data_IF_663136749252
#
_entry.id   IF_663136749252
#
_cell.length_a   1.000
_cell.length_b   1.000
_cell.length_c   1.000
_cell.angle_alpha   90.00
_cell.angle_beta   90.00
_cell.angle_gamma   90.00
#
_symmetry.space_group_name_H-M   'P 1'
#
loop_
_entity.id
_entity.type
_entity.pdbx_description
1 polymer ?
#
# COMPACT_ATOMS: atom_id res chain seq x y z
N UNK A 1 7.22 6.25 -57.81
CA UNK A 1 5.51 6.20 -58.11
C UNK A 1 5.04 6.45 -56.91
N UNK A 2 4.76 7.89 -56.22
CA UNK A 2 4.03 7.50 -54.60
C UNK A 2 2.90 7.03 -54.59
N UNK A 3 2.51 6.07 -53.80
CA UNK A 3 1.50 5.09 -53.73
C UNK A 3 0.77 6.31 -52.81
N UNK A 4 -0.40 6.13 -53.22
CA UNK A 4 -1.54 7.17 -52.68
C UNK A 4 -2.28 6.16 -51.54
N UNK A 5 -2.69 6.05 -50.36
CA UNK A 5 -3.10 5.46 -49.26
C UNK A 5 -4.42 6.42 -49.31
N UNK A 6 -5.61 5.26 -49.55
CA UNK A 6 -6.68 5.92 -49.66
C UNK A 6 -7.69 6.17 -48.20
N UNK A 7 -8.33 7.36 -48.46
CA UNK A 7 -8.61 7.50 -47.04
C UNK A 7 -10.02 6.64 -46.69
N UNK A 8 -10.33 5.97 -47.16
CA UNK A 8 -11.33 4.69 -46.78
C UNK A 8 -10.57 3.44 -46.16
N UNK A 9 -9.40 3.04 -46.59
CA UNK A 9 -8.58 2.03 -46.01
C UNK A 9 -8.02 2.60 -44.87
N UNK A 10 -8.04 3.86 -44.57
CA UNK A 10 -7.70 4.40 -42.96
C UNK A 10 -8.95 4.37 -42.41
N UNK A 11 -10.42 4.74 -42.61
CA UNK A 11 -11.37 4.77 -41.75
C UNK A 11 -11.50 3.21 -41.61
N UNK A 12 -11.46 2.19 -42.37
CA UNK A 12 -11.61 0.45 -42.06
C UNK A 12 -10.83 0.09 -40.93
N UNK A 13 -9.67 0.85 -40.58
CA UNK A 13 -8.89 0.08 -39.90
C UNK A 13 -8.90 1.04 -38.15
N UNK A 14 -9.02 1.96 -38.05
CA UNK A 14 -9.32 2.91 -37.25
C UNK A 14 -11.07 2.00 -36.87
N UNK A 15 -11.84 1.86 -37.43
CA UNK A 15 -12.83 0.84 -36.87
C UNK A 15 -12.95 -0.22 -36.33
N UNK A 16 -11.70 -1.34 -37.18
CA UNK A 16 -11.57 -2.68 -36.87
C UNK A 16 -11.01 -2.10 -35.43
N UNK A 17 -9.74 -1.29 -35.22
CA UNK A 17 -9.00 -0.74 -33.81
C UNK A 17 -9.70 -0.66 -32.69
N UNK A 18 -10.95 0.25 -32.82
CA UNK A 18 -11.73 0.67 -32.23
C UNK A 18 -12.64 0.38 -31.45
N UNK A 19 -13.17 -1.09 -32.09
CA UNK A 19 -13.98 -2.17 -31.89
C UNK A 19 -12.89 -3.28 -30.71
N UNK A 20 -11.90 -3.44 -31.15
CA UNK A 20 -10.97 -4.21 -30.20
C UNK A 20 -10.53 -3.73 -28.95
N UNK A 21 -10.04 -2.47 -28.67
CA UNK A 21 -9.98 -1.59 -27.76
C UNK A 21 -11.34 -1.01 -26.58
N UNK A 22 -12.20 -0.99 -27.47
CA UNK A 22 -13.52 -1.52 -25.99
C UNK A 22 -13.41 -2.38 -25.71
N UNK A 23 -13.14 -3.99 -26.32
CA UNK A 23 -13.51 -4.80 -25.53
C UNK A 23 -12.48 -4.84 -24.23
N UNK A 24 -11.00 -5.12 -24.99
CA UNK A 24 -10.15 -4.85 -24.08
C UNK A 24 -9.90 -4.00 -22.96
N UNK A 25 -10.24 -3.07 -22.82
CA UNK A 25 -10.70 -2.11 -22.22
C UNK A 25 -10.95 -2.31 -20.50
N UNK A 26 -12.55 -2.55 -20.22
CA UNK A 26 -12.34 -2.54 -18.98
C UNK A 26 -12.44 -3.80 -18.43
N UNK A 27 -11.34 -4.72 -19.19
CA UNK A 27 -10.70 -5.80 -18.56
C UNK A 27 -8.60 -5.43 -17.96
N UNK A 28 -8.51 -4.65 -18.88
CA UNK A 28 -7.02 -4.50 -18.48
C UNK A 28 -7.20 -3.28 -17.38
N UNK A 29 -8.03 -2.37 -16.74
CA UNK A 29 -8.35 -1.54 -16.09
C UNK A 29 -8.72 -2.41 -14.72
N UNK A 30 -8.96 -3.44 -14.81
CA UNK A 30 -9.22 -4.37 -13.61
C UNK A 30 -8.40 -5.45 -13.09
N UNK A 31 -7.77 -5.90 -14.27
CA UNK A 31 -6.30 -6.61 -14.00
C UNK A 31 -5.27 -5.18 -13.39
N UNK A 32 -5.22 -4.47 -13.76
CA UNK A 32 -4.52 -3.29 -12.95
C UNK A 32 -4.77 -2.78 -11.12
N UNK A 33 -6.63 -2.98 -11.02
CA UNK A 33 -6.73 -2.87 -10.06
C UNK A 33 -6.18 -4.06 -9.07
N UNK A 34 -6.38 -5.25 -9.48
CA UNK A 34 -5.80 -6.58 -9.23
C UNK A 34 -4.50 -6.15 -8.54
N UNK A 35 -3.42 -5.97 -9.48
CA UNK A 35 -2.22 -5.52 -9.62
C UNK A 35 -1.88 -4.85 -8.69
N UNK A 36 -2.18 -3.70 -7.92
CA UNK A 36 -2.27 -2.90 -7.15
C UNK A 36 -2.81 -3.26 -5.65
N UNK A 37 -3.80 -3.97 -5.75
CA UNK A 37 -4.24 -4.38 -4.39
C UNK A 37 -2.91 -5.75 -3.66
N UNK A 38 -2.72 -6.34 -4.46
CA UNK A 38 -1.93 -7.34 -4.82
C UNK A 38 0.01 -6.72 -4.23
N UNK A 39 0.20 -5.88 -4.71
CA UNK A 39 1.39 -5.24 -4.35
C UNK A 39 1.22 -4.50 -2.62
N UNK A 40 0.06 -3.70 -2.14
CA UNK A 40 -0.19 -3.42 -1.15
C UNK A 40 -0.14 -4.17 -0.20
N UNK A 41 -0.48 -5.72 -0.18
CA UNK A 41 -0.57 -6.84 0.32
C UNK A 41 0.62 -7.42 0.76
N UNK A 42 1.59 -7.38 -0.35
CA UNK A 42 2.67 -7.66 -0.45
C UNK A 42 3.55 -7.00 0.61
N UNK A 43 3.56 -5.76 0.41
CA UNK A 43 4.23 -4.54 1.39
C UNK A 43 3.82 -4.66 2.72
N UNK A 44 2.21 -4.78 3.15
CA UNK A 44 1.95 -5.06 4.50
C UNK A 44 2.52 -6.19 4.80
N UNK A 45 2.62 -7.51 4.54
CA UNK A 45 3.43 -8.60 5.08
C UNK A 45 4.75 -8.35 5.83
N UNK A 46 5.42 -7.59 4.64
CA UNK A 46 6.58 -7.40 4.91
C UNK A 46 6.74 -6.67 6.30
N UNK A 47 6.31 -5.38 6.02
CA UNK A 47 6.20 -4.14 6.72
C UNK A 47 5.59 -5.03 8.29
N UNK A 48 4.22 -6.29 8.60
CA UNK A 48 4.34 -6.80 9.36
C UNK A 48 5.22 -7.52 10.11
N UNK A 49 6.23 -8.33 9.16
CA UNK A 49 7.20 -9.01 9.57
C UNK A 49 8.34 -8.23 10.33
N UNK A 50 8.54 -6.80 9.79
CA UNK A 50 9.42 -6.06 9.92
C UNK A 50 9.08 -5.37 11.54
N UNK A 51 8.10 -5.33 11.72
CA UNK A 51 7.47 -4.44 13.22
C UNK A 51 7.60 -5.31 14.18
N UNK A 52 6.93 -7.16 13.83
CA UNK A 52 7.34 -8.27 14.60
C UNK A 52 8.83 -8.07 14.89
N UNK A 53 9.90 -7.71 14.23
CA UNK A 53 11.13 -8.23 14.16
C UNK A 53 11.66 -6.90 15.22
N UNK A 54 11.17 -5.74 14.89
CA UNK A 54 11.66 -4.41 15.68
C UNK A 54 11.03 -4.68 17.35
N UNK A 55 9.83 -5.63 17.44
CA UNK A 55 9.48 -5.10 18.91
C UNK A 55 10.06 -6.86 19.67
N UNK A 56 10.35 -7.72 19.29
CA UNK A 56 11.40 -8.74 19.57
C UNK A 56 12.34 -8.47 19.95
N UNK A 57 12.92 -7.29 19.55
CA UNK A 57 14.46 -6.68 20.21
C UNK A 57 13.92 -5.39 20.92
N UNK A 58 13.42 -4.65 20.81
CA UNK A 58 13.37 -3.57 21.57
C UNK A 58 11.92 -3.72 22.79
N UNK A 59 11.01 -4.61 22.20
CA UNK A 59 9.96 -4.93 23.13
C UNK A 59 8.80 -3.29 22.68
N UNK A 60 9.37 -2.98 21.78
CA UNK A 60 8.19 -1.70 21.73
C UNK A 60 7.91 -1.94 20.01
N UNK A 61 6.32 -1.34 20.07
CA UNK A 61 5.50 -1.64 18.63
C UNK A 61 6.62 -0.80 17.81
N UNK A 62 7.35 0.53 18.33
CA UNK A 62 8.39 1.11 17.47
C UNK A 62 7.60 2.25 16.73
N UNK A 63 6.77 2.98 17.56
CA UNK A 63 6.47 4.29 17.00
C UNK A 63 6.64 5.57 17.69
N UNK A 64 7.69 6.43 17.54
CA UNK A 64 7.93 7.78 18.25
C UNK A 64 6.40 8.91 18.10
N UNK A 65 6.02 9.18 19.18
CA UNK A 65 4.74 10.12 19.27
C UNK A 65 4.76 11.28 18.09
N UNK A 66 5.96 11.56 17.18
CA UNK A 66 5.70 12.79 16.44
C UNK A 66 5.47 12.21 15.27
N UNK A 67 5.08 11.51 14.54
CA UNK A 67 4.71 10.68 13.23
C UNK A 67 3.35 10.56 13.22
N UNK A 68 2.71 10.92 14.09
CA UNK A 68 1.43 10.83 14.19
C UNK A 68 0.50 11.41 12.84
N UNK A 69 -0.49 10.68 12.38
CA UNK A 69 -1.57 11.04 11.53
C UNK A 69 -2.87 10.95 12.67
N UNK A 70 -3.04 12.08 12.78
CA UNK A 70 -4.48 12.59 13.22
C UNK A 70 -5.48 12.15 12.20
N UNK A 71 -6.56 10.99 12.44
CA UNK A 71 -7.28 10.19 11.80
C UNK A 71 -8.92 10.80 12.10
N UNK A 72 -9.81 11.05 11.50
CA UNK A 72 -11.42 11.34 11.79
C UNK A 72 -12.00 10.49 12.63
N UNK A 73 -11.66 9.57 13.23
CA UNK A 73 -12.03 7.94 13.66
C UNK A 73 -11.37 7.93 15.13
N UNK A 74 -10.91 9.18 15.55
CA UNK A 74 -9.71 8.95 16.50
C UNK A 74 -8.83 7.56 17.22
N UNK A 75 -8.65 7.70 16.14
CA UNK A 75 -7.34 6.45 16.26
C UNK A 75 -5.71 7.12 15.56
N UNK A 76 -4.92 6.80 16.47
CA UNK A 76 -3.76 7.42 16.03
C UNK A 76 -3.13 5.82 15.18
N UNK A 77 -2.43 6.67 13.50
CA UNK A 77 -1.95 6.26 12.81
C UNK A 77 -0.38 6.50 12.55
N UNK A 78 0.66 5.97 12.48
CA UNK A 78 2.06 6.43 11.84
C UNK A 78 2.30 6.14 10.78
N UNK A 79 3.07 6.74 10.17
CA UNK A 79 3.73 6.71 8.69
C UNK A 79 4.52 5.63 8.81
N UNK A 80 5.01 4.98 7.89
CA UNK A 80 6.12 3.77 7.51
C UNK A 80 7.40 4.77 6.99
N UNK A 81 6.79 5.88 6.63
CA UNK A 81 7.99 6.10 5.48
C UNK A 81 9.31 6.88 6.56
N UNK A 82 9.00 7.16 7.79
CA UNK A 82 9.05 7.78 8.87
C UNK A 82 9.70 6.92 10.04
N UNK A 83 9.63 5.40 9.69
CA UNK A 83 9.23 4.47 10.96
C UNK A 83 10.77 4.13 10.84
N UNK A 84 11.24 3.92 12.44
CA UNK A 84 12.62 2.92 12.97
C UNK A 84 12.59 2.12 12.07
N UNK A 85 11.89 1.36 11.34
CA UNK A 85 12.12 -0.08 10.92
C UNK A 85 13.19 0.04 9.58
N UNK A 86 13.30 1.15 8.92
CA UNK A 86 14.82 1.13 7.79
C UNK A 86 15.71 2.13 8.47
N UNK A 87 15.34 3.01 9.94
CA UNK A 87 16.78 3.36 10.45
C UNK A 87 16.80 4.02 12.08
N UNK A 88 17.63 4.15 12.62
CA UNK A 88 17.77 4.24 14.20
C UNK A 88 17.85 5.39 14.49
N UNK A 89 17.47 6.47 13.84
CA UNK A 89 17.26 7.86 13.84
C UNK A 89 17.17 8.50 15.52
N UNK A 90 16.26 7.47 16.28
CA UNK A 90 15.88 8.36 17.65
C UNK A 90 16.81 7.89 18.50
N UNK A 91 17.84 6.65 18.32
CA UNK A 91 18.68 6.00 19.19
C UNK A 91 17.91 4.83 20.72
N UNK A 92 17.02 4.15 19.39
CA UNK A 92 16.02 3.00 20.34
C UNK A 92 17.18 1.90 20.56
N UNK A 93 17.21 1.85 22.43
CA UNK A 93 17.90 1.12 22.81
C UNK A 93 17.58 -0.56 22.16
N UNK A 94 18.54 -1.33 22.26
CA UNK A 94 18.18 -2.99 21.44
C UNK A 94 17.67 -3.06 20.07
N UNK A 95 17.94 -1.50 19.41
CA UNK A 95 17.63 -1.99 17.73
C UNK A 95 19.25 -2.62 16.99
N UNK A 96 18.16 -3.32 16.41
CA UNK A 96 19.50 -4.79 15.79
C UNK A 96 18.94 -4.55 14.38
N UNK A 97 18.76 -3.42 13.80
CA UNK A 97 17.56 -3.42 12.26
C UNK A 97 19.14 -2.90 11.13
N UNK A 98 18.70 -2.60 10.32
CA UNK A 98 17.39 -2.51 9.82
C UNK A 98 16.23 -3.41 9.70
N UNK A 99 15.00 -3.65 9.48
CA UNK A 99 14.20 -4.66 9.49
C UNK A 99 13.29 -4.45 8.22
N UNK A 100 13.67 -3.63 7.49
CA UNK A 100 13.20 -3.82 5.95
C UNK A 100 14.08 -2.83 5.36
N UNK A 101 14.59 -3.58 4.09
CA UNK A 101 15.68 -3.41 2.72
C UNK A 101 15.69 -1.93 2.00
N UNK A 102 14.46 -1.60 2.00
CA UNK A 102 14.18 0.14 1.85
C UNK A 102 13.19 0.36 2.22
N UNK A 103 13.05 2.15 2.74
CA UNK A 103 11.70 2.65 3.11
C UNK A 103 10.57 2.41 2.28
N UNK A 104 9.31 1.91 2.09
CA UNK A 104 8.30 1.82 1.14
C UNK A 104 7.71 2.91 1.38
N UNK A 105 7.89 4.00 0.11
CA UNK A 105 7.33 5.10 0.17
C UNK A 105 6.14 5.61 0.31
N UNK A 106 5.43 4.85 -0.94
CA UNK A 106 3.91 4.72 -1.14
C UNK A 106 3.28 3.71 -1.88
N UNK A 107 2.40 3.63 -1.76
CA UNK A 107 0.77 2.79 -1.89
C UNK A 107 0.37 3.01 -3.49
N UNK A 108 -0.13 2.17 -4.43
CA UNK A 108 -0.22 2.62 -5.13
C UNK A 108 -1.49 3.37 -6.21
N UNK A 109 -2.11 3.95 -4.83
CA UNK A 109 -2.88 5.41 -4.74
C UNK A 109 -2.37 6.72 -4.22
N UNK A 110 -1.36 6.78 -4.32
CA UNK A 110 -0.61 7.78 -3.40
C UNK A 110 -1.42 7.82 -2.19
N UNK A 111 -0.35 8.07 -0.88
CA UNK A 111 -0.35 8.23 -0.03
C UNK A 111 0.60 6.92 0.95
N UNK A 112 1.23 7.28 1.82
CA UNK A 112 1.80 6.40 3.09
C UNK A 112 0.93 5.13 3.10
N UNK A 113 2.15 3.99 3.53
CA UNK A 113 1.46 3.27 4.63
C UNK A 113 1.88 3.73 6.26
N UNK A 114 0.78 3.11 7.06
CA UNK A 114 0.45 3.64 7.92
C UNK A 114 0.15 2.24 8.98
N UNK A 115 0.50 2.83 9.88
CA UNK A 115 0.21 1.74 11.13
C UNK A 115 -0.67 1.99 12.14
N UNK A 116 -1.33 1.12 12.84
CA UNK A 116 -2.06 1.24 13.99
C UNK A 116 -1.53 -0.07 15.15
N UNK A 117 -1.67 0.43 16.24
CA UNK A 117 -1.52 -0.71 17.33
C UNK A 117 -3.00 -0.57 18.19
N UNK A 118 -3.87 -1.52 17.96
CA UNK A 118 -5.09 -1.60 19.08
C UNK A 118 -4.44 -1.86 20.72
N UNK A 119 -4.45 -1.61 21.36
CA UNK A 119 -4.00 -1.48 22.65
C UNK A 119 -4.77 -1.61 23.51
N UNK A 120 -5.21 -2.65 23.73
CA UNK A 120 -6.78 -3.21 24.73
C UNK A 120 -6.82 -4.67 25.20
N UNK A 121 -5.78 -4.98 25.84
CA UNK A 121 -6.23 -5.98 27.17
C UNK A 121 -6.67 -7.55 26.79
N UNK A 122 -6.40 -7.51 25.55
CA UNK A 122 -6.90 -9.12 25.06
C UNK A 122 -5.88 -9.83 24.09
N UNK A 123 -4.76 -8.99 24.04
CA UNK A 123 -3.01 -9.87 23.07
C UNK A 123 -3.24 -8.88 22.13
N UNK A 124 -1.75 -8.73 22.68
CA UNK A 124 -1.16 -7.92 21.97
C UNK A 124 -1.00 -7.63 19.97
N UNK A 125 -2.00 -8.10 19.49
CA UNK A 125 -2.26 -7.85 18.45
C UNK A 125 -1.97 -6.00 17.51
N UNK A 126 -0.73 -6.56 16.43
CA UNK A 126 -0.92 -5.34 15.66
C UNK A 126 -1.18 -5.54 14.33
N UNK A 127 -2.62 -4.58 14.11
CA UNK A 127 -3.45 -4.41 12.66
C UNK A 127 -2.79 -3.74 11.91
N UNK A 128 -2.21 -3.42 10.73
CA UNK A 128 -1.75 -2.72 9.81
C UNK A 128 -2.34 -2.08 8.70
N UNK A 129 -2.56 -1.40 8.54
CA UNK A 129 -3.40 -0.57 7.35
C UNK A 129 -3.26 0.15 6.40
N UNK A 130 -4.21 0.45 5.35
CA UNK A 130 -3.48 1.30 4.59
C UNK A 130 -4.81 2.74 4.18
N UNK A 131 -4.40 3.82 4.62
CA UNK A 131 -6.06 4.58 4.39
C UNK A 131 -5.61 5.33 3.12
N UNK A 132 -6.89 4.93 2.63
CA UNK A 132 -6.95 6.07 0.66
C UNK A 132 -8.65 6.48 0.97
N UNK A 133 -8.04 7.83 0.94
CA UNK A 133 -8.45 9.01 1.30
C UNK A 133 -9.94 8.83 -0.34
N UNK A 134 -9.65 8.38 -1.32
CA UNK A 134 -10.97 8.75 -1.99
C UNK A 134 -11.46 7.42 -2.32
N UNK A 135 -11.03 5.92 -1.85
CA UNK A 135 -12.11 5.22 -2.12
C UNK A 135 -12.37 4.18 -1.04
N UNK A 136 -12.21 4.30 0.20
CA UNK A 136 -13.11 3.68 1.36
C UNK A 136 -12.29 2.54 1.11
N UNK A 137 -11.64 1.70 0.49
CA UNK A 137 -11.07 0.46 0.64
C UNK A 137 -9.43 0.56 1.44
N UNK A 138 -9.93 0.28 3.19
CA UNK A 138 -8.71 -0.64 3.81
C UNK A 138 -8.26 -1.82 3.56
N UNK A 139 -7.54 -1.88 3.13
CA UNK A 139 -6.48 -3.43 3.17
C UNK A 139 -6.24 -3.19 4.45
N UNK A 140 -6.49 -3.65 5.86
CA UNK A 140 -5.77 -4.60 7.08
C UNK A 140 -5.94 -6.11 6.74
N UNK A 141 -4.45 -5.61 7.28
CA UNK A 141 -4.35 -7.22 8.26
C UNK A 141 -4.24 -7.22 9.20
N UNK A 142 -5.75 -8.06 9.84
CA UNK A 142 -5.84 -7.68 10.97
C UNK A 142 -7.15 -8.96 11.07
N UNK A 143 -7.64 -9.42 12.77
CA UNK A 143 -9.08 -9.94 12.83
C UNK A 143 -10.18 -8.97 12.87
N UNK A 144 -10.02 -7.66 12.85
CA UNK A 144 -10.69 -6.70 12.39
C UNK A 144 -11.26 -6.97 11.06
N UNK A 145 -12.40 -7.79 10.29
CA UNK A 145 -12.54 -8.06 8.70
C UNK A 145 -12.50 -6.86 7.73
N UNK A 146 -11.11 -7.01 7.27
CA UNK A 146 -11.08 -6.17 5.95
C UNK A 146 -10.66 -6.63 5.24
N UNK A 147 -11.90 -7.40 3.82
CA UNK A 147 -11.63 -7.69 2.82
C UNK A 147 -10.40 -7.07 1.66
N UNK A 148 -9.56 -7.08 1.59
CA UNK A 148 -8.68 -6.54 0.11
C UNK A 148 -10.31 -6.62 -1.09
N UNK A 149 -10.84 -6.01 -0.43
CA UNK A 149 -11.97 -5.86 -2.32
C UNK A 149 -11.57 -4.48 -3.43
#
# INVERSE_FOLDING_TARGET
MKSSFTLIELIVVIAIIGILAAIIAPNAFKAIEKAKISKVCGDLKSIKTAVGALYSDTGRWGLPDNTKIDNPYGQWWVRISESQLVNNDENYAGWDGPYLESSISEHPWGGPYALWAEDQDRGSQLDLGVIVEDHGAACLSGNHRSQCL
#
